data_IF_376059249625
#
_entry.id   IF_376059249625
#
_cell.length_a   1.000
_cell.length_b   1.000
_cell.length_c   1.000
_cell.angle_alpha   90.00
_cell.angle_beta   90.00
_cell.angle_gamma   90.00
#
_symmetry.space_group_name_H-M   'P 1'
#
loop_
_entity.id
_entity.type
_entity.pdbx_description
1 polymer ?
#
# COMPACT_ATOMS: atom_id res chain seq x y z
N UNK A 1 -9.12 15.84 -29.23
CA UNK A 1 -8.45 16.35 -29.04
C UNK A 1 -8.30 17.68 -28.12
N UNK A 2 -7.81 17.52 -27.19
CA UNK A 2 -7.87 19.32 -26.24
C UNK A 2 -7.06 20.40 -26.73
N UNK A 3 -7.99 21.22 -26.85
CA UNK A 3 -7.50 22.33 -26.88
C UNK A 3 -6.23 22.97 -26.12
N UNK A 4 -5.57 23.97 -26.97
CA UNK A 4 -4.56 24.45 -25.41
C UNK A 4 -5.14 25.47 -23.99
N UNK A 5 -5.93 25.96 -24.50
CA UNK A 5 -7.35 26.61 -23.63
C UNK A 5 -7.70 25.63 -22.38
N UNK A 6 -8.16 24.59 -22.70
CA UNK A 6 -8.60 22.93 -21.75
C UNK A 6 -7.50 22.58 -21.30
N UNK A 7 -5.96 22.27 -21.96
CA UNK A 7 -5.12 22.12 -21.35
C UNK A 7 -4.19 22.86 -19.80
N UNK A 8 -4.57 24.18 -20.44
CA UNK A 8 -4.10 25.26 -18.92
C UNK A 8 -5.29 25.58 -18.54
N UNK A 9 -6.54 25.27 -18.50
CA UNK A 9 -7.95 24.77 -17.28
C UNK A 9 -7.24 24.07 -16.40
N UNK A 10 -6.97 22.94 -17.05
CA UNK A 10 -6.73 21.37 -16.28
C UNK A 10 -5.20 22.18 -15.08
N UNK A 11 -4.23 22.97 -15.69
CA UNK A 11 -3.24 23.09 -15.06
C UNK A 11 -3.43 23.77 -14.15
N UNK A 12 -4.05 24.75 -14.16
CA UNK A 12 -4.86 26.00 -13.19
C UNK A 12 -5.75 25.61 -11.94
N UNK A 13 -6.62 24.31 -12.22
CA UNK A 13 -7.02 23.84 -11.20
C UNK A 13 -6.34 22.66 -10.73
N UNK A 14 -5.13 22.13 -11.16
CA UNK A 14 -4.45 21.45 -10.37
C UNK A 14 -3.48 22.24 -9.24
N UNK A 15 -3.05 23.30 -9.83
CA UNK A 15 -2.62 24.60 -9.11
C UNK A 15 -3.31 24.96 -7.92
N UNK A 16 -4.36 25.21 -7.95
CA UNK A 16 -5.55 25.28 -6.69
C UNK A 16 -5.43 26.35 -6.43
N UNK A 17 -4.91 27.33 -7.09
CA UNK A 17 -5.02 28.72 -6.27
C UNK A 17 -5.64 30.00 -6.82
N UNK A 18 -6.25 29.55 -7.76
CA UNK A 18 -7.75 30.42 -8.46
C UNK A 18 -8.87 29.62 -8.78
N UNK A 19 -9.75 30.60 -8.04
CA UNK A 19 -11.42 30.27 -8.17
C UNK A 19 -11.68 30.25 -9.46
N UNK A 20 -12.94 29.78 -10.03
CA UNK A 20 -13.24 29.51 -11.06
C UNK A 20 -13.55 30.89 -11.99
N UNK A 21 -13.69 32.23 -11.57
CA UNK A 21 -14.38 33.07 -11.84
C UNK A 21 -12.81 33.80 -12.32
N UNK A 22 -12.10 33.74 -11.56
CA UNK A 22 -10.31 34.14 -11.87
C UNK A 22 -10.03 33.22 -12.90
N UNK A 23 -10.00 32.22 -12.85
CA UNK A 23 -9.13 31.24 -14.27
C UNK A 23 -10.42 31.41 -15.41
N UNK A 24 -11.41 31.72 -15.25
CA UNK A 24 -12.01 32.00 -16.84
C UNK A 24 -11.61 33.26 -17.76
N UNK A 25 -11.31 34.28 -16.43
CA UNK A 25 -10.81 35.75 -16.65
C UNK A 25 -9.08 35.49 -17.68
N UNK A 26 -8.33 34.34 -17.01
CA UNK A 26 -7.05 34.11 -17.35
C UNK A 26 -7.08 33.08 -18.82
N UNK A 27 -8.14 32.50 -19.02
CA UNK A 27 -7.89 31.89 -19.95
C UNK A 27 -8.78 32.63 -21.39
N UNK A 28 -9.48 33.92 -20.80
CA UNK A 28 -10.04 34.33 -21.74
C UNK A 28 -11.82 33.82 -22.44
N UNK A 29 -12.54 33.18 -21.28
CA UNK A 29 -13.70 32.03 -21.95
C UNK A 29 -14.55 32.92 -20.87
N UNK A 30 -16.27 32.28 -21.45
CA UNK A 30 -17.33 32.74 -20.25
C UNK A 30 -16.84 31.85 -18.58
N UNK A 31 -17.70 31.99 -18.02
CA UNK A 31 -17.43 30.75 -16.99
C UNK A 31 -18.30 29.68 -17.00
N UNK A 32 -19.23 30.21 -17.90
CA UNK A 32 -20.62 28.75 -18.46
C UNK A 32 -19.20 27.97 -18.77
N UNK A 33 -18.67 28.17 -20.09
CA UNK A 33 -17.84 27.53 -20.85
C UNK A 33 -16.97 26.42 -20.01
N UNK A 34 -16.00 26.79 -19.24
CA UNK A 34 -15.55 26.35 -18.17
C UNK A 34 -16.26 25.09 -17.89
N UNK A 35 -17.38 24.99 -17.32
CA UNK A 35 -18.08 24.37 -17.11
C UNK A 35 -18.75 23.31 -17.91
N UNK A 36 -18.81 23.31 -19.07
CA UNK A 36 -18.97 22.80 -20.47
C UNK A 36 -17.94 21.68 -20.29
N UNK A 37 -16.37 22.40 -20.63
CA UNK A 37 -15.43 21.34 -20.99
C UNK A 37 -14.95 20.59 -19.74
N UNK A 38 -15.49 21.18 -18.43
CA UNK A 38 -15.47 19.85 -17.08
C UNK A 38 -16.42 18.93 -17.37
N UNK A 39 -17.52 19.03 -17.86
CA UNK A 39 -18.26 18.02 -18.30
C UNK A 39 -18.24 17.08 -19.49
N UNK A 40 -16.88 17.50 -20.19
CA UNK A 40 -16.71 16.45 -21.28
C UNK A 40 -15.43 15.13 -20.69
N UNK A 41 -15.92 13.81 -21.28
CA UNK A 41 -15.48 12.87 -21.03
C UNK A 41 -13.74 13.09 -21.08
N UNK A 42 -13.42 13.15 -22.02
CA UNK A 42 -12.40 13.81 -22.95
C UNK A 42 -11.39 14.27 -21.51
N UNK A 43 -12.03 15.44 -21.23
CA UNK A 43 -11.70 16.68 -20.07
C UNK A 43 -11.38 15.58 -18.95
N UNK A 44 -11.91 14.68 -18.32
CA UNK A 44 -12.08 14.16 -17.38
C UNK A 44 -11.05 13.05 -17.24
N UNK A 45 -11.10 12.65 -18.33
CA UNK A 45 -10.21 11.82 -18.69
C UNK A 45 -8.69 12.08 -18.61
N UNK A 46 -8.08 12.73 -19.17
CA UNK A 46 -7.03 14.02 -19.28
C UNK A 46 -6.66 14.46 -17.70
N UNK A 47 -7.64 14.81 -17.20
CA UNK A 47 -7.61 15.68 -15.91
C UNK A 47 -7.24 14.61 -14.84
N UNK A 48 -8.06 13.18 -14.63
CA UNK A 48 -7.61 12.26 -14.01
C UNK A 48 -6.20 11.50 -14.58
N UNK A 49 -5.93 11.64 -15.75
CA UNK A 49 -4.24 11.26 -15.77
C UNK A 49 -3.35 11.96 -15.33
N UNK A 50 -3.26 13.43 -15.29
CA UNK A 50 -1.89 14.65 -15.50
C UNK A 50 -2.47 14.15 -13.53
N UNK A 51 -3.81 13.84 -12.75
CA UNK A 51 -3.32 13.94 -11.44
C UNK A 51 -3.30 12.68 -11.12
N UNK A 52 -3.02 11.35 -11.49
CA UNK A 52 -2.20 10.15 -11.44
C UNK A 52 -0.64 10.38 -11.23
N UNK A 53 -0.55 11.07 -12.42
CA UNK A 53 0.98 11.12 -12.74
C UNK A 53 1.88 11.77 -11.59
N UNK A 54 1.16 13.12 -11.00
CA UNK A 54 1.20 14.01 -10.08
C UNK A 54 1.70 13.58 -8.79
N UNK A 55 0.29 12.80 -8.63
CA UNK A 55 0.66 11.49 -7.49
C UNK A 55 1.32 10.42 -7.33
N UNK A 56 1.27 9.95 -8.57
CA UNK A 56 2.67 9.06 -8.96
C UNK A 56 4.00 9.34 -8.58
N UNK A 57 4.65 10.41 -8.89
CA UNK A 57 5.88 11.46 -9.01
C UNK A 57 5.88 12.05 -7.72
N UNK A 58 5.08 12.03 -6.88
CA UNK A 58 5.07 12.64 -5.60
C UNK A 58 5.40 11.22 -4.76
N UNK A 59 4.77 10.43 -4.86
CA UNK A 59 5.30 8.92 -4.20
C UNK A 59 6.70 9.00 -4.52
N UNK A 60 7.33 8.72 -5.60
CA UNK A 60 8.34 8.13 -6.09
C UNK A 60 9.51 9.39 -5.25
N UNK A 61 9.23 10.73 -5.83
CA UNK A 61 9.92 11.69 -4.46
C UNK A 61 10.03 11.18 -2.63
N UNK A 62 8.94 10.95 -2.32
CA UNK A 62 8.39 10.54 -0.92
C UNK A 62 9.06 9.07 -0.82
N UNK A 63 9.29 8.25 -1.69
CA UNK A 63 10.45 6.96 -1.51
C UNK A 63 11.47 7.05 -1.54
N UNK A 64 11.61 7.84 -2.61
CA UNK A 64 13.57 8.46 -2.55
C UNK A 64 14.10 8.82 -1.30
N UNK A 65 13.01 9.39 -0.31
CA UNK A 65 13.32 10.31 0.72
C UNK A 65 13.39 8.82 2.00
N UNK A 66 13.10 8.04 1.34
CA UNK A 66 12.75 6.75 2.50
C UNK A 66 14.02 6.12 3.14
N UNK A 67 15.33 6.08 2.06
CA UNK A 67 16.48 5.78 2.68
C UNK A 67 17.43 6.37 4.12
N UNK A 68 16.49 7.83 3.57
CA UNK A 68 17.46 8.84 4.81
C UNK A 68 16.33 9.19 5.92
N UNK A 69 15.14 8.29 5.43
CA UNK A 69 14.62 8.32 7.02
C UNK A 69 14.73 7.34 8.06
N UNK A 70 15.18 6.08 7.24
CA UNK A 70 15.66 5.32 7.74
C UNK A 70 16.60 5.10 8.63
N UNK A 71 17.82 5.88 7.82
CA UNK A 71 18.67 6.30 8.30
C UNK A 71 18.62 7.40 9.82
N UNK A 72 17.88 8.27 9.81
CA UNK A 72 17.64 9.09 10.90
C UNK A 72 16.85 8.40 11.84
N UNK A 73 16.03 6.87 11.17
CA UNK A 73 14.95 6.36 12.75
C UNK A 73 16.13 5.09 13.02
N UNK A 74 17.42 4.86 12.71
CA UNK A 74 18.01 4.17 13.10
C UNK A 74 19.28 4.93 14.25
N UNK A 75 19.37 6.17 14.00
CA UNK A 75 19.76 6.90 14.94
C UNK A 75 19.40 7.55 15.63
N UNK A 76 18.29 7.14 15.76
CA UNK A 76 17.20 7.56 16.87
C UNK A 76 17.23 6.69 17.66
N UNK A 77 17.06 5.28 17.58
CA UNK A 77 16.83 3.75 17.72
C UNK A 77 18.14 3.57 18.91
N UNK A 78 19.51 4.37 18.43
CA UNK A 78 21.13 4.17 18.67
C UNK A 78 20.71 5.36 19.49
N UNK A 79 20.61 6.80 19.73
CA UNK A 79 20.67 7.23 20.89
C UNK A 79 20.48 7.76 21.89
N UNK A 80 20.97 7.48 22.83
CA UNK A 80 20.95 7.09 24.51
C UNK A 80 19.85 8.31 25.00
N UNK A 81 20.15 9.57 24.32
CA UNK A 81 19.42 10.74 24.39
C UNK A 81 17.71 10.77 24.37
N UNK A 82 17.54 9.72 23.24
CA UNK A 82 15.85 9.14 22.69
C UNK A 82 15.45 8.73 24.48
N UNK A 83 14.17 9.24 24.47
CA UNK A 83 13.12 8.66 25.40
C UNK A 83 12.87 7.43 25.56
N UNK A 84 13.26 6.83 26.44
CA UNK A 84 13.13 5.14 26.75
C UNK A 84 11.51 4.47 25.92
N UNK A 85 10.48 5.26 26.32
CA UNK A 85 8.95 4.81 25.61
C UNK A 85 9.56 4.59 24.26
N UNK A 86 9.88 6.13 23.53
CA UNK A 86 9.89 6.47 22.64
C UNK A 86 11.18 5.11 21.77
N UNK A 87 11.84 5.07 22.15
CA UNK A 87 13.36 4.06 21.47
C UNK A 87 12.37 2.79 21.88
N UNK A 88 11.51 2.49 22.71
CA UNK A 88 11.16 1.15 22.85
C UNK A 88 10.30 0.66 21.98
N UNK A 89 8.97 1.35 21.73
CA UNK A 89 8.51 1.82 19.80
C UNK A 89 9.28 1.39 18.41
N UNK A 90 10.08 2.49 18.65
CA UNK A 90 10.68 1.96 17.43
C UNK A 90 11.56 0.82 17.12
N UNK A 91 12.31 0.24 17.93
CA UNK A 91 13.08 -1.21 18.17
C UNK A 91 11.78 -2.18 17.98
N UNK A 92 10.87 -1.79 19.05
CA UNK A 92 9.52 -2.98 18.58
C UNK A 92 9.38 -3.06 16.73
N UNK A 93 8.80 -1.64 16.63
CA UNK A 93 8.35 -1.50 14.96
C UNK A 93 9.30 -2.17 13.99
N UNK A 94 10.75 -1.79 14.74
CA UNK A 94 11.73 -2.78 13.66
C UNK A 94 11.52 -3.89 13.62
N UNK A 95 11.66 -4.78 14.43
CA UNK A 95 11.49 -6.39 15.32
C UNK A 95 10.27 -7.05 14.51
N UNK A 96 9.13 -5.97 14.40
CA UNK A 96 7.83 -6.22 13.99
C UNK A 96 7.62 -6.34 12.44
N UNK A 97 8.06 -5.52 11.97
CA UNK A 97 8.78 -5.80 10.28
C UNK A 97 9.46 -6.51 9.97
N UNK A 98 10.55 -6.79 11.04
CA UNK A 98 11.83 -7.58 10.18
C UNK A 98 11.93 -9.13 10.69
N UNK A 99 10.68 -9.45 11.19
CA UNK A 99 10.31 -10.79 11.59
C UNK A 99 8.90 -11.31 11.48
N UNK A 100 7.81 -9.58 10.93
CA UNK A 100 6.78 -10.63 11.10
C UNK A 100 5.94 -9.95 12.64
N UNK A 101 4.80 -9.49 12.13
CA UNK A 101 4.01 -9.06 13.69
C UNK A 101 3.60 -10.73 14.45
N UNK A 102 3.75 -10.86 15.73
CA UNK A 102 3.18 -12.30 16.48
C UNK A 102 1.71 -11.84 16.03
N UNK A 103 1.29 -13.05 15.12
CA UNK A 103 -0.09 -12.64 14.56
C UNK A 103 -0.90 -13.60 15.92
N UNK A 104 -1.48 -13.43 17.38
CA UNK A 104 -2.50 -14.02 17.98
C UNK A 104 -4.16 -13.58 17.73
N UNK A 105 -4.35 -14.14 16.33
CA UNK A 105 -5.93 -14.19 16.73
C UNK A 105 -6.39 -15.39 15.98
N UNK A 106 -6.86 -16.06 16.60
CA UNK A 106 -7.66 -17.72 16.16
C UNK A 106 -8.75 -16.96 16.36
N UNK A 107 -9.57 -16.36 16.09
CA UNK A 107 -11.19 -15.89 16.08
C UNK A 107 -11.78 -17.76 15.50
N UNK A 108 -12.46 -18.77 16.14
CA UNK A 108 -12.80 -19.59 15.98
C UNK A 108 -14.41 -19.07 16.12
N UNK A 109 -14.98 -18.20 15.09
CA UNK A 109 -16.21 -18.41 14.65
C UNK A 109 -16.96 -19.62 14.43
N UNK A 110 -17.93 -20.39 15.30
CA UNK A 110 -18.87 -21.71 15.28
C UNK A 110 -19.84 -21.18 14.19
N UNK A 111 -19.37 -21.06 12.85
CA UNK A 111 -20.30 -21.88 11.40
C UNK A 111 -20.69 -22.78 12.24
N UNK A 112 -21.74 -23.01 12.76
CA UNK A 112 -22.70 -24.62 12.21
C UNK A 112 -23.12 -24.71 10.61
N UNK A 113 -22.29 -25.09 10.06
CA UNK A 113 -22.41 -25.46 8.98
C UNK A 113 -21.81 -26.56 8.80
N UNK A 114 -22.33 -27.90 9.00
CA UNK A 114 -21.91 -29.07 8.55
C UNK A 114 -21.40 -29.76 7.37
N UNK A 115 -19.91 -29.17 7.26
CA UNK A 115 -19.21 -29.26 6.31
C UNK A 115 -18.47 -30.96 6.60
N UNK A 116 -18.91 -31.76 5.71
CA UNK A 116 -18.11 -32.91 6.06
C UNK A 116 -16.54 -33.48 6.44
N UNK A 117 -16.39 -33.24 7.49
CA UNK A 117 -14.70 -33.88 8.17
C UNK A 117 -14.14 -34.52 7.98
N UNK A 118 -14.88 -35.32 7.01
CA UNK A 118 -14.28 -36.73 6.69
C UNK A 118 -12.76 -36.45 5.76
N UNK A 119 -12.94 -35.69 4.80
CA UNK A 119 -11.65 -35.64 4.07
C UNK A 119 -9.91 -35.17 4.64
N UNK A 120 -10.28 -34.39 5.26
CA UNK A 120 -8.89 -34.25 6.18
C UNK A 120 -8.09 -34.83 6.85
N UNK A 121 -8.59 -35.63 7.88
CA UNK A 121 -8.26 -36.64 8.92
C UNK A 121 -7.56 -37.75 8.14
N UNK A 122 -8.05 -38.41 6.83
CA UNK A 122 -8.07 -39.51 6.14
C UNK A 122 -6.21 -39.25 5.21
N UNK A 123 -6.00 -37.55 5.18
CA UNK A 123 -4.73 -37.04 4.93
C UNK A 123 -3.97 -37.45 5.62
N UNK A 124 -3.89 -36.73 7.00
CA UNK A 124 -3.17 -37.02 7.78
C UNK A 124 -2.81 -38.38 8.18
N UNK A 125 -3.27 -39.13 8.78
CA UNK A 125 -3.23 -40.29 8.69
C UNK A 125 -2.41 -41.29 7.77
N UNK A 126 -2.53 -40.63 6.69
CA UNK A 126 -1.63 -41.18 5.29
C UNK A 126 -0.44 -41.10 5.39
N UNK A 127 0.03 -39.68 5.86
CA UNK A 127 1.11 -38.94 6.33
C UNK A 127 1.90 -39.43 7.46
N UNK A 128 0.95 -39.83 8.75
CA UNK A 128 1.46 -40.22 9.77
C UNK A 128 2.15 -41.82 9.21
N UNK A 129 1.50 -42.52 8.54
CA UNK A 129 1.64 -43.84 8.29
C UNK A 129 3.09 -44.18 7.37
N UNK A 130 3.37 -43.18 6.86
CA UNK A 130 4.63 -43.06 5.86
C UNK A 130 5.64 -43.26 6.55
N UNK A 131 6.07 -42.86 7.23
CA UNK A 131 7.19 -42.50 8.30
C UNK A 131 7.71 -43.71 9.03
N UNK A 132 6.97 -44.53 9.39
CA UNK A 132 7.32 -45.31 10.55
C UNK A 132 7.79 -46.83 9.13
N UNK A 133 7.52 -46.89 8.00
CA UNK A 133 8.06 -47.69 7.20
C UNK A 133 9.84 -47.64 6.74
N UNK A 134 10.48 -46.49 7.53
CA UNK A 134 11.56 -45.67 7.01
C UNK A 134 12.77 -46.55 7.95
N UNK A 135 12.22 -47.00 8.91
CA UNK A 135 13.37 -47.09 9.89
C UNK A 135 14.04 -48.11 9.96
N UNK A 136 13.78 -49.33 9.20
CA UNK A 136 13.78 -50.85 9.37
C UNK A 136 15.66 -50.76 8.32
N UNK A 137 15.96 -50.37 7.31
CA UNK A 137 16.92 -50.34 6.92
C UNK A 137 18.92 -49.91 7.67
N UNK A 138 18.44 -49.34 8.63
CA UNK A 138 19.65 -48.89 8.88
C UNK A 138 20.83 -49.64 10.44
N UNK A 139 20.61 -51.13 9.51
CA UNK A 139 21.35 -52.11 10.84
C UNK A 139 22.07 -52.67 9.57
N UNK A 140 23.17 -52.58 9.50
CA UNK A 140 24.51 -53.72 8.99
C UNK A 140 25.09 -52.84 8.37
N UNK A 141 26.28 -52.63 8.46
CA UNK A 141 27.48 -52.71 8.27
C UNK A 141 28.89 -52.25 9.65
N UNK A 142 29.48 -53.39 9.82
CA UNK A 142 30.38 -53.51 10.84
C UNK A 142 31.49 -54.34 10.52
#
# INVERSE_FOLDING_TARGET
>A
MLDERKIKLIELIIEGSLNKTEMAKQIGVARQTLYEWMAQEEWIAEYDRLLQEIKTNANKMFNAKLDNVIDEWYKMMMDESCEKRTRAKLLVDWVDRSLGKPTSRLEVSENNEETQAEDVLENIESFLNDDENNDSNLKLVK
#
